data_IF_340216155915
#
_entry.id   IF_340216155915
#
_cell.length_a   1.000
_cell.length_b   1.000
_cell.length_c   1.000
_cell.angle_alpha   90.00
_cell.angle_beta   90.00
_cell.angle_gamma   90.00
#
_symmetry.space_group_name_H-M   'P 1'
#
loop_
_entity.id
_entity.type
_entity.pdbx_description
1 polymer ?
#
# COMPACT_ATOMS: atom_id res chain seq x y z
N UNK A 1 14.16 4.87 43.12
CA UNK A 1 13.65 6.09 42.58
C UNK A 1 13.84 5.61 41.39
N UNK A 2 13.00 5.40 40.74
CA UNK A 2 12.95 4.31 39.45
C UNK A 2 11.53 4.18 38.13
N UNK A 3 10.62 4.26 38.81
CA UNK A 3 9.48 3.09 38.33
C UNK A 3 8.50 4.39 37.55
N UNK A 4 8.87 5.79 37.36
CA UNK A 4 7.63 6.77 37.30
C UNK A 4 7.99 6.95 35.82
N UNK A 5 9.15 6.73 35.16
CA UNK A 5 9.07 7.00 33.52
C UNK A 5 8.62 5.95 32.44
N UNK A 6 8.77 4.60 33.24
CA UNK A 6 8.51 3.29 32.53
C UNK A 6 6.53 3.76 32.66
N UNK A 7 5.77 4.26 33.89
CA UNK A 7 4.11 4.62 33.41
C UNK A 7 4.18 5.69 32.80
N UNK A 8 4.35 6.27 32.22
CA UNK A 8 4.13 7.76 31.27
C UNK A 8 4.29 7.15 29.73
N UNK A 9 5.03 6.45 29.98
CA UNK A 9 5.29 5.93 28.22
C UNK A 9 4.24 4.75 27.87
N UNK A 10 3.95 3.86 28.91
CA UNK A 10 2.97 3.05 28.55
C UNK A 10 1.62 3.84 28.43
N UNK A 11 1.07 4.81 29.60
CA UNK A 11 0.03 5.45 29.04
C UNK A 11 -0.55 6.25 27.98
N UNK A 12 0.97 6.89 27.36
CA UNK A 12 0.72 7.74 26.26
C UNK A 12 0.93 6.73 24.99
N UNK A 13 1.19 5.50 24.93
CA UNK A 13 0.66 4.40 23.77
C UNK A 13 -0.57 4.23 24.02
N UNK A 14 -0.94 3.70 25.22
CA UNK A 14 -2.07 3.05 25.02
C UNK A 14 -3.51 4.71 24.79
N UNK A 15 -3.22 5.67 25.07
CA UNK A 15 -3.81 7.06 24.85
C UNK A 15 -4.05 6.89 22.91
N UNK A 16 -2.68 7.01 22.52
CA UNK A 16 -2.72 6.72 21.08
C UNK A 16 -2.86 5.81 20.14
N UNK A 17 -2.78 4.72 20.73
CA UNK A 17 -3.27 3.64 20.06
C UNK A 17 -5.03 3.31 20.42
N UNK A 18 -5.55 4.06 21.37
CA UNK A 18 -6.82 4.29 21.34
C UNK A 18 -7.73 4.83 20.41
N UNK A 19 -7.20 6.30 20.55
CA UNK A 19 -7.43 7.38 19.12
C UNK A 19 -7.77 6.87 17.52
N UNK A 20 -6.33 6.07 17.89
CA UNK A 20 -6.13 5.61 16.24
C UNK A 20 -7.24 4.52 16.12
N UNK A 21 -7.38 3.38 16.78
CA UNK A 21 -8.83 2.48 16.86
C UNK A 21 -9.83 2.89 16.95
N UNK A 22 -10.61 4.28 17.56
CA UNK A 22 -11.67 4.97 17.70
C UNK A 22 -11.40 5.67 16.27
N UNK A 23 -10.98 6.27 15.36
CA UNK A 23 -10.66 6.82 14.38
C UNK A 23 -10.76 6.04 13.15
N UNK A 24 -10.50 4.47 13.26
CA UNK A 24 -10.15 3.15 12.18
C UNK A 24 -11.98 2.18 12.50
N UNK A 25 -12.16 2.70 13.81
CA UNK A 25 -13.49 1.88 13.92
C UNK A 25 -14.78 2.87 13.90
N UNK A 26 -15.04 4.12 13.30
CA UNK A 26 -15.50 5.15 13.09
C UNK A 26 -15.24 5.07 11.10
N UNK A 27 -14.10 4.90 11.04
CA UNK A 27 -14.05 4.89 9.34
C UNK A 27 -14.38 3.29 8.63
N UNK A 28 -14.53 2.19 9.49
CA UNK A 28 -14.78 0.85 9.35
C UNK A 28 -16.50 1.04 8.87
N UNK A 29 -17.03 1.55 9.85
CA UNK A 29 -18.67 1.28 9.40
C UNK A 29 -19.78 2.44 8.59
N UNK A 30 -19.06 2.99 8.59
CA UNK A 30 -19.38 3.80 6.88
C UNK A 30 -19.67 2.91 5.50
N UNK A 31 -19.12 1.93 5.41
CA UNK A 31 -18.32 1.13 4.21
C UNK A 31 -19.55 -0.08 3.65
N UNK A 32 -20.96 0.06 4.29
CA UNK A 32 -21.88 -1.24 4.13
C UNK A 32 -23.06 -0.76 2.84
N UNK A 33 -22.55 0.60 2.58
CA UNK A 33 -24.09 0.88 1.22
C UNK A 33 -23.30 1.46 -0.07
N UNK A 34 -23.83 0.97 -1.10
CA UNK A 34 -23.83 1.59 -2.04
C UNK A 34 -22.76 0.50 -3.22
N UNK A 35 -23.83 -0.41 -3.94
CA UNK A 35 -22.85 -1.40 -5.14
C UNK A 35 -23.98 -0.59 -6.65
N UNK A 36 -23.99 0.51 -6.64
CA UNK A 36 -25.01 0.80 -7.83
C UNK A 36 -24.19 1.70 -8.19
N UNK A 37 -23.46 1.45 -9.69
CA UNK A 37 -22.83 2.65 -10.30
C UNK A 37 -22.04 2.52 -11.91
N UNK A 38 -22.89 1.63 -12.95
CA UNK A 38 -22.87 1.70 -14.10
C UNK A 38 -23.45 1.38 -14.67
N UNK A 39 -25.15 1.98 -15.30
CA UNK A 39 -26.25 1.79 -15.71
C UNK A 39 -26.44 2.68 -17.19
N UNK A 40 -26.11 1.82 -18.11
CA UNK A 40 -26.66 2.74 -19.57
C UNK A 40 -27.88 2.68 -19.53
N UNK A 41 -28.87 4.24 -19.71
CA UNK A 41 -30.30 4.14 -19.65
C UNK A 41 -30.94 2.91 -20.56
N UNK A 42 -31.55 2.15 -19.93
CA UNK A 42 -32.56 1.08 -20.88
C UNK A 42 -33.02 1.70 -22.51
N UNK A 43 -33.52 2.93 -22.30
CA UNK A 43 -33.62 3.63 -23.60
C UNK A 43 -32.68 3.75 -24.75
N UNK A 44 -31.76 3.71 -24.49
CA UNK A 44 -30.44 3.78 -25.22
C UNK A 44 -30.21 2.52 -25.57
N UNK A 45 -29.57 1.44 -24.57
CA UNK A 45 -30.34 -0.05 -24.81
C UNK A 45 -31.05 -0.74 -25.88
N UNK A 46 -32.48 -0.04 -25.39
CA UNK A 46 -33.14 -0.31 -26.47
C UNK A 46 -33.20 -0.46 -28.15
N UNK A 47 -32.67 0.96 -28.52
CA UNK A 47 -32.06 1.16 -29.63
C UNK A 47 -31.11 0.65 -29.83
N UNK A 48 -29.96 0.34 -29.21
CA UNK A 48 -28.93 -0.28 -29.56
C UNK A 48 -29.05 -1.66 -30.29
N UNK A 49 -29.98 -2.44 -29.29
CA UNK A 49 -30.50 -3.78 -29.22
C UNK A 49 -31.58 -3.64 -30.49
N UNK A 50 -32.17 -3.22 -31.17
CA UNK A 50 -32.86 -2.94 -31.64
C UNK A 50 -32.17 -2.76 -33.10
N UNK A 51 -31.06 -1.95 -33.19
CA UNK A 51 -30.07 -1.98 -34.06
C UNK A 51 -29.63 -3.14 -34.49
N UNK A 52 -29.14 -3.31 -33.41
CA UNK A 52 -28.23 -5.10 -33.56
C UNK A 52 -28.24 -6.15 -34.32
N UNK A 53 -29.83 -6.20 -34.20
CA UNK A 53 -30.83 -7.46 -34.52
C UNK A 53 -31.06 -7.26 -36.49
N UNK A 54 -30.30 -5.89 -37.04
CA UNK A 54 -30.43 -5.52 -38.29
C UNK A 54 -29.39 -6.84 -39.51
N UNK A 55 -30.10 -7.38 -40.02
CA UNK A 55 -29.75 -8.35 -41.12
C UNK A 55 -28.14 -7.30 -41.76
N UNK A 56 -27.35 -8.00 -41.80
CA UNK A 56 -26.12 -7.23 -42.28
C UNK A 56 -25.93 -7.61 -43.70
N UNK A 57 -26.74 -8.50 -44.46
CA UNK A 57 -26.59 -8.87 -45.82
C UNK A 57 -27.44 -7.81 -46.79
N UNK A 58 -28.68 -7.15 -46.25
CA UNK A 58 -29.58 -6.51 -46.60
C UNK A 58 -28.91 -5.11 -47.09
N UNK A 59 -29.30 -4.78 -48.28
CA UNK A 59 -29.27 -2.99 -48.80
C UNK A 59 -30.02 -2.42 -47.85
N UNK A 60 -31.49 -3.05 -47.52
CA UNK A 60 -32.30 -2.13 -47.40
C UNK A 60 -33.41 -2.74 -46.12
N UNK A 61 -34.07 -1.86 -45.06
CA UNK A 61 -34.34 -2.19 -44.07
C UNK A 61 -36.06 -2.45 -44.46
N UNK A 62 -36.66 -3.48 -43.91
CA UNK A 62 -38.05 -3.87 -43.97
C UNK A 62 -38.93 -2.67 -43.28
N UNK A 63 -40.25 -2.11 -44.28
CA UNK A 63 -40.77 -0.92 -43.95
C UNK A 63 -41.64 -1.02 -42.12
N UNK A 64 -42.03 -2.57 -41.86
CA UNK A 64 -42.06 -2.83 -40.61
C UNK A 64 -40.59 -2.31 -39.93
N UNK A 65 -39.84 -2.77 -40.05
CA UNK A 65 -38.60 -2.07 -38.88
C UNK A 65 -38.60 -0.69 -38.84
N UNK A 66 -38.42 -0.04 -40.15
CA UNK A 66 -38.38 1.56 -39.90
C UNK A 66 -39.45 1.93 -39.11
N UNK A 67 -40.64 1.98 -39.10
CA UNK A 67 -41.59 2.06 -38.68
C UNK A 67 -41.89 1.74 -36.83
N UNK A 68 -41.10 0.42 -36.62
CA UNK A 68 -40.60 0.27 -35.52
C UNK A 68 -39.72 1.00 -34.73
N UNK A 69 -38.71 1.43 -35.41
CA UNK A 69 -37.63 1.93 -35.07
C UNK A 69 -37.68 3.81 -34.81
N UNK A 70 -38.68 3.92 -35.62
CA UNK A 70 -39.48 5.31 -35.37
C UNK A 70 -40.24 5.61 -34.35
N UNK A 71 -41.08 4.67 -34.17
CA UNK A 71 -42.17 4.82 -32.79
C UNK A 71 -41.48 4.63 -31.61
N UNK A 72 -39.93 4.36 -31.36
CA UNK A 72 -39.11 3.86 -30.45
C UNK A 72 -38.54 5.65 -30.26
N UNK A 73 -37.92 5.88 -31.33
CA UNK A 73 -37.49 7.44 -31.39
C UNK A 73 -38.05 8.56 -30.88
N UNK A 74 -39.21 8.30 -31.45
CA UNK A 74 -40.85 9.04 -30.48
C UNK A 74 -40.81 9.53 -29.21
N UNK A 75 -40.50 8.17 -28.48
CA UNK A 75 -40.81 8.06 -27.22
C UNK A 75 -39.76 8.70 -26.60
N UNK A 76 -38.36 8.87 -27.33
CA UNK A 76 -37.31 9.43 -26.98
C UNK A 76 -36.96 10.79 -27.30
N UNK A 77 -36.70 11.31 -25.94
CA UNK A 77 -35.98 12.64 -26.03
C UNK A 77 -33.91 12.70 -26.18
N UNK A 78 -34.00 13.32 -27.11
CA UNK A 78 -32.11 13.42 -26.97
C UNK A 78 -32.00 14.36 -25.56
N UNK A 79 -32.45 14.93 -24.94
CA UNK A 79 -32.45 15.86 -23.96
C UNK A 79 -32.21 14.81 -22.50
N UNK A 80 -33.09 13.99 -22.52
CA UNK A 80 -33.17 13.10 -21.31
C UNK A 80 -32.40 11.61 -21.50
N UNK A 81 -32.00 11.75 -22.27
CA UNK A 81 -30.92 10.62 -22.59
C UNK A 81 -29.26 11.65 -22.45
N UNK A 82 -29.54 12.47 -22.82
CA UNK A 82 -27.95 13.15 -22.15
C UNK A 82 -28.34 13.60 -20.50
N UNK A 83 -29.29 14.35 -20.24
CA UNK A 83 -29.57 14.13 -18.67
C UNK A 83 -29.46 13.07 -17.89
N UNK A 84 -29.58 11.46 -18.56
CA UNK A 84 -29.37 10.00 -17.74
C UNK A 84 -28.01 9.88 -18.08
N UNK A 85 -27.04 10.33 -19.27
CA UNK A 85 -25.89 9.96 -18.97
C UNK A 85 -25.07 10.69 -18.16
N UNK A 86 -25.64 12.20 -18.26
CA UNK A 86 -24.82 13.09 -17.45
C UNK A 86 -24.94 12.58 -15.91
N UNK A 87 -26.04 12.32 -15.48
CA UNK A 87 -26.80 11.61 -14.20
C UNK A 87 -25.76 10.50 -13.65
N UNK A 88 -25.65 9.47 -14.38
CA UNK A 88 -24.49 8.70 -14.56
C UNK A 88 -23.20 8.43 -14.24
N UNK A 89 -22.82 9.72 -14.95
CA UNK A 89 -21.48 10.06 -14.99
C UNK A 89 -20.81 9.80 -16.27
N UNK A 90 -21.71 9.20 -17.44
CA UNK A 90 -21.45 8.97 -18.61
C UNK A 90 -21.31 10.30 -19.45
N UNK A 91 -20.90 11.08 -19.10
CA UNK A 91 -20.59 12.28 -19.73
C UNK A 91 -20.21 12.16 -21.19
N UNK A 92 -19.08 11.47 -21.15
CA UNK A 92 -17.91 11.09 -22.19
C UNK A 92 -18.44 9.61 -23.07
N UNK A 93 -20.21 9.17 -22.93
CA UNK A 93 -20.46 8.50 -23.93
C UNK A 93 -21.48 9.56 -24.91
N UNK A 94 -21.95 10.68 -24.15
CA UNK A 94 -22.36 11.84 -25.41
C UNK A 94 -22.50 11.50 -26.93
N UNK A 95 -21.48 11.97 -26.88
CA UNK A 95 -21.35 12.86 -28.39
C UNK A 95 -21.67 11.05 -29.31
N UNK A 96 -21.10 9.40 -28.62
CA UNK A 96 -21.48 8.33 -29.51
C UNK A 96 -22.88 8.38 -29.29
N UNK A 97 -23.60 8.53 -27.99
CA UNK A 97 -25.16 8.10 -28.04
C UNK A 97 -25.33 9.08 -29.34
N UNK A 98 -25.21 10.28 -29.13
CA UNK A 98 -26.19 11.45 -30.07
C UNK A 98 -25.68 10.52 -31.48
N UNK A 99 -24.91 10.33 -32.14
CA UNK A 99 -24.35 9.70 -33.60
C UNK A 99 -25.34 8.32 -33.78
N UNK A 100 -25.61 7.26 -32.79
CA UNK A 100 -26.32 6.39 -32.61
C UNK A 100 -27.72 6.74 -32.89
N UNK A 101 -28.18 7.70 -32.11
CA UNK A 101 -29.67 8.42 -32.09
C UNK A 101 -29.79 8.98 -33.48
N UNK A 102 -29.15 9.59 -34.28
CA UNK A 102 -29.00 10.28 -35.36
C UNK A 102 -28.79 9.19 -36.21
N UNK A 103 -28.11 8.36 -36.49
CA UNK A 103 -27.90 6.92 -37.52
C UNK A 103 -29.67 6.15 -37.31
N UNK A 104 -29.93 6.25 -36.44
CA UNK A 104 -31.50 5.83 -35.89
C UNK A 104 -32.29 6.18 -36.41
N UNK A 105 -32.24 7.47 -36.74
CA UNK A 105 -32.95 8.45 -36.72
C UNK A 105 -33.36 8.69 -38.40
N UNK A 106 -32.12 8.63 -38.81
CA UNK A 106 -31.76 8.58 -40.40
C UNK A 106 -32.48 7.58 -40.91
N UNK A 107 -32.19 5.93 -40.44
CA UNK A 107 -33.15 4.91 -40.85
C UNK A 107 -34.60 5.29 -40.49
N UNK A 108 -34.86 5.46 -39.29
CA UNK A 108 -36.08 5.44 -39.25
C UNK A 108 -37.03 6.60 -40.79
N UNK A 109 -36.08 7.69 -40.79
CA UNK A 109 -36.78 8.22 -41.97
C UNK A 109 -36.08 8.13 -43.39
N UNK A 110 -36.37 6.48 -43.17
CA UNK A 110 -36.19 5.77 -44.72
C UNK A 110 -34.66 6.28 -45.63
N UNK A 111 -34.08 6.40 -44.79
CA UNK A 111 -32.09 6.88 -44.88
C UNK A 111 -31.04 5.70 -45.41
N UNK A 112 -30.57 5.54 -46.50
CA UNK A 112 -29.89 4.54 -46.78
C UNK A 112 -29.64 3.10 -45.96
N UNK A 113 -29.33 2.32 -45.65
CA UNK A 113 -29.20 1.45 -44.90
C UNK A 113 -27.36 1.00 -45.32
N UNK A 114 -26.53 1.07 -44.15
CA UNK A 114 -25.06 1.02 -44.63
C UNK A 114 -25.12 0.28 -43.08
N UNK A 115 -24.61 -1.03 -43.17
CA UNK A 115 -24.74 -1.54 -42.32
C UNK A 115 -22.70 -1.96 -41.39
N UNK A 116 -21.94 -1.61 -42.05
CA UNK A 116 -20.35 -1.14 -42.32
C UNK A 116 -20.21 -0.25 -40.95
N UNK A 117 -20.86 1.31 -41.49
CA UNK A 117 -21.06 2.02 -40.43
C UNK A 117 -21.51 1.86 -39.26
N UNK A 118 -23.27 0.94 -39.04
CA UNK A 118 -24.19 0.94 -38.05
C UNK A 118 -23.01 0.15 -36.99
N UNK A 119 -22.51 -1.55 -37.22
CA UNK A 119 -21.38 -1.73 -37.02
C UNK A 119 -20.26 -1.00 -36.18
N UNK A 120 -19.91 -0.74 -36.72
CA UNK A 120 -18.82 0.83 -36.10
C UNK A 120 -19.64 1.46 -35.28
N UNK A 121 -20.50 2.21 -34.89
CA UNK A 121 -21.03 2.95 -34.08
C UNK A 121 -21.72 2.38 -33.16
N UNK A 122 -22.20 1.18 -32.61
CA UNK A 122 -22.41 -0.03 -32.27
C UNK A 122 -21.17 -0.42 -31.31
N UNK A 123 -20.09 -0.63 -32.30
CA UNK A 123 -18.81 -1.35 -31.60
C UNK A 123 -18.20 0.13 -30.73
N UNK A 124 -18.28 1.26 -31.13
CA UNK A 124 -17.26 2.39 -30.78
C UNK A 124 -18.53 2.88 -29.21
N UNK A 125 -19.74 2.67 -29.11
CA UNK A 125 -20.85 2.69 -28.02
C UNK A 125 -20.59 2.09 -26.98
N UNK A 126 -20.32 0.42 -27.17
CA UNK A 126 -19.74 -0.43 -26.48
C UNK A 126 -18.75 -0.38 -25.86
N UNK A 127 -17.42 0.09 -26.72
CA UNK A 127 -16.13 0.07 -25.85
C UNK A 127 -16.41 1.40 -25.25
N UNK A 128 -16.69 2.47 -25.60
CA UNK A 128 -16.89 3.61 -24.87
C UNK A 128 -17.89 3.52 -23.15
N UNK A 129 -19.02 2.91 -23.51
CA UNK A 129 -19.75 2.65 -22.30
C UNK A 129 -18.96 1.61 -21.30
N UNK A 130 -17.69 0.74 -21.96
CA UNK A 130 -17.20 0.03 -21.44
C UNK A 130 -16.01 0.96 -20.52
N UNK A 131 -15.17 1.21 -21.73
CA UNK A 131 -14.36 1.90 -21.11
C UNK A 131 -14.51 3.20 -19.94
N UNK A 132 -15.80 4.04 -20.12
CA UNK A 132 -16.56 4.77 -19.45
C UNK A 132 -17.19 3.92 -18.15
N UNK A 133 -17.09 3.07 -18.05
CA UNK A 133 -17.29 2.28 -17.12
C UNK A 133 -16.31 1.95 -15.81
N UNK A 134 -15.29 1.65 -16.66
CA UNK A 134 -14.22 0.97 -16.03
C UNK A 134 -13.61 2.53 -14.97
N UNK A 135 -13.20 3.11 -15.76
CA UNK A 135 -12.55 4.40 -15.54
C UNK A 135 -13.62 5.08 -14.66
N UNK A 136 -15.19 5.40 -14.79
CA UNK A 136 -16.53 4.98 -13.45
C UNK A 136 -15.59 3.88 -12.52
N UNK A 137 -15.33 2.72 -12.69
CA UNK A 137 -15.04 2.04 -12.16
C UNK A 137 -13.60 2.45 -11.00
N UNK A 138 -12.95 2.82 -11.41
CA UNK A 138 -11.38 3.54 -10.68
C UNK A 138 -12.04 4.77 -9.99
N UNK A 139 -12.80 5.98 -11.24
CA UNK A 139 -13.27 7.47 -10.46
C UNK A 139 -14.41 6.85 -9.50
N UNK A 140 -15.46 5.60 -9.85
CA UNK A 140 -16.37 6.04 -8.36
C UNK A 140 -15.57 5.43 -7.39
N UNK A 141 -14.90 4.42 -6.98
CA UNK A 141 -13.80 4.28 -6.17
C UNK A 141 -13.12 5.88 -5.11
N UNK A 142 -12.94 6.93 -6.45
CA UNK A 142 -12.83 8.13 -5.81
C UNK A 142 -13.57 8.76 -5.44
N UNK A 143 -14.80 8.72 -6.11
CA UNK A 143 -16.37 9.30 -5.97
C UNK A 143 -17.12 8.42 -5.12
N UNK A 144 -17.23 6.85 -4.70
CA UNK A 144 -17.60 6.54 -3.50
C UNK A 144 -16.86 7.07 -2.33
N UNK A 145 -15.82 7.49 -2.23
CA UNK A 145 -14.87 8.35 -1.45
C UNK A 145 -15.23 9.63 -0.93
N UNK A 146 -16.25 10.00 -1.79
CA UNK A 146 -16.80 11.64 -2.31
C UNK A 146 -18.36 11.01 -2.03
N UNK A 147 -19.15 10.34 -2.17
CA UNK A 147 -20.46 9.82 -2.00
C UNK A 147 -20.96 8.84 -0.98
N UNK A 148 -20.28 9.33 -0.07
CA UNK A 148 -20.07 9.09 1.03
C UNK A 148 -20.58 10.66 2.49
N UNK A 149 -21.04 10.95 1.80
CA UNK A 149 -21.40 12.46 2.72
C UNK A 149 -22.74 12.55 2.91
N UNK A 150 -22.74 11.47 4.16
CA UNK A 150 -23.50 11.47 5.35
C UNK A 150 -22.65 11.49 6.88
N UNK A 151 -21.38 12.31 6.23
CA UNK A 151 -20.52 12.65 7.69
C UNK A 151 -19.88 13.52 7.38
N UNK A 152 -19.41 14.75 7.54
CA UNK A 152 -18.70 16.03 7.69
C UNK A 152 -17.87 16.38 6.72
N UNK A 153 -17.66 16.16 5.40
CA UNK A 153 -17.31 16.90 4.74
C UNK A 153 -17.63 17.34 3.18
N UNK A 154 -19.20 17.29 3.22
CA UNK A 154 -20.17 17.98 2.33
C UNK A 154 -20.38 19.52 2.91
N UNK A 155 -19.77 19.78 3.65
CA UNK A 155 -19.43 21.28 3.54
C UNK A 155 -18.22 21.58 3.24
N UNK A 156 -17.34 20.42 2.60
CA UNK A 156 -15.78 20.86 2.61
C UNK A 156 -15.72 21.13 1.16
N UNK A 157 -16.82 20.48 -0.10
CA UNK A 157 -16.79 21.29 -1.09
C UNK A 157 -16.58 22.81 -1.46
N UNK A 158 -18.24 23.39 -0.85
CA UNK A 158 -18.77 24.30 -0.86
C UNK A 158 -17.77 25.32 0.28
N UNK A 159 -17.18 24.58 1.31
CA UNK A 159 -16.09 25.27 2.22
C UNK A 159 -14.38 25.75 1.04
N UNK A 160 -14.54 24.77 0.21
CA UNK A 160 -13.37 24.75 -0.59
C UNK A 160 -12.93 25.82 -1.32
N UNK A 161 -14.48 26.21 -1.89
CA UNK A 161 -14.69 27.34 -2.82
C UNK A 161 -14.55 28.64 -1.91
N UNK A 162 -15.14 28.33 -0.68
CA UNK A 162 -14.86 29.49 0.14
C UNK A 162 -13.82 30.01 0.89
N UNK A 163 -12.87 28.69 1.49
CA UNK A 163 -11.49 29.11 1.35
C UNK A 163 -10.95 29.40 0.68
N UNK A 164 -11.08 29.04 -0.63
CA UNK A 164 -10.17 29.60 -1.52
C UNK A 164 -10.87 30.37 -1.68
N UNK A 165 -11.86 32.00 -1.77
CA UNK A 165 -12.35 32.82 -1.74
C UNK A 165 -11.30 33.54 -0.32
N UNK A 166 -11.80 32.86 1.09
CA UNK A 166 -11.28 33.37 2.10
C UNK A 166 -9.58 33.46 2.41
N UNK A 167 -8.92 32.14 1.58
CA UNK A 167 -7.55 32.44 1.27
C UNK A 167 -7.44 33.74 0.37
N UNK A 168 -7.82 33.99 -0.86
CA UNK A 168 -7.37 35.15 -1.54
C UNK A 168 -8.16 36.51 -0.42
N UNK A 169 -8.99 36.84 0.12
CA UNK A 169 -9.51 37.57 1.04
C UNK A 169 -8.64 37.91 2.19
N UNK A 170 -8.08 36.75 2.92
CA UNK A 170 -7.11 36.76 3.91
C UNK A 170 -6.06 35.83 3.88
N UNK A 171 -4.71 36.21 3.31
CA UNK A 171 -3.67 35.63 2.77
C UNK A 171 -2.58 34.98 4.33
N UNK A 172 -3.28 35.03 5.52
CA UNK A 172 -2.95 34.37 6.85
C UNK A 172 -3.82 32.54 6.86
N UNK A 173 -5.01 32.78 6.41
CA UNK A 173 -5.83 31.43 6.14
C UNK A 173 -4.73 30.27 5.15
N UNK A 174 -4.57 31.14 3.91
CA UNK A 174 -3.84 29.81 3.22
C UNK A 174 -2.53 29.65 3.50
N UNK A 175 -1.87 30.49 3.97
CA UNK A 175 -0.71 30.28 4.68
C UNK A 175 -0.45 29.15 5.61
N UNK A 176 -1.43 29.48 6.93
CA UNK A 176 -2.12 28.14 7.68
C UNK A 176 -2.11 26.63 7.37
N UNK A 177 -3.30 26.91 6.11
CA UNK A 177 -3.45 25.46 5.45
C UNK A 177 -2.30 24.57 5.00
N UNK A 178 -1.78 25.32 4.15
CA UNK A 178 -0.50 24.87 3.60
C UNK A 178 0.82 24.51 4.89
N UNK A 179 1.08 24.97 6.17
CA UNK A 179 1.47 24.71 7.24
C UNK A 179 1.35 23.24 7.99
N UNK A 180 -0.42 23.16 8.08
CA UNK A 180 -1.04 21.69 8.57
C UNK A 180 -0.96 20.78 7.21
N UNK A 181 -0.75 21.01 6.29
CA UNK A 181 -0.82 19.92 5.06
C UNK A 181 0.77 19.46 4.83
N UNK A 182 1.98 20.40 4.99
CA UNK A 182 3.12 19.98 5.60
C UNK A 182 3.11 19.61 6.50
N UNK A 183 3.15 19.42 7.94
CA UNK A 183 3.23 19.00 9.24
C UNK A 183 2.52 17.98 8.53
N UNK A 184 1.30 17.71 8.59
CA UNK A 184 0.87 16.33 8.09
C UNK A 184 1.40 15.21 7.43
N UNK A 185 2.14 15.88 6.40
CA UNK A 185 3.04 15.02 5.50
C UNK A 185 4.80 14.68 6.39
N UNK A 186 4.91 15.47 6.70
CA UNK A 186 6.35 14.97 7.45
C UNK A 186 5.88 14.09 8.59
N UNK A 187 4.46 14.43 9.75
CA UNK A 187 4.12 13.53 10.49
C UNK A 187 4.02 12.08 9.99
N UNK A 188 3.70 12.20 8.96
CA UNK A 188 3.47 10.84 8.21
C UNK A 188 4.85 9.66 8.35
N UNK A 189 5.20 10.78 7.03
CA UNK A 189 7.16 9.95 7.22
C UNK A 189 7.74 9.76 8.17
N UNK A 190 7.52 10.28 9.12
CA UNK A 190 7.73 10.41 10.41
C UNK A 190 7.28 8.61 11.01
N UNK A 191 6.01 8.84 10.56
CA UNK A 191 5.30 7.42 11.42
C UNK A 191 5.88 6.22 10.87
N UNK A 192 5.97 6.51 9.81
CA UNK A 192 6.49 5.18 8.36
C UNK A 192 7.36 4.80 9.17
N UNK A 193 8.92 5.65 9.01
CA UNK A 193 10.36 5.93 9.54
C UNK A 193 10.16 5.14 10.74
N UNK A 194 9.48 5.08 11.73
CA UNK A 194 9.40 5.35 13.12
C UNK A 194 9.00 3.27 13.04
N UNK A 195 7.89 3.17 12.52
CA UNK A 195 7.02 1.72 12.29
C UNK A 195 8.02 0.65 11.64
N UNK A 196 8.69 1.05 10.53
CA UNK A 196 9.82 0.59 10.21
C UNK A 196 10.64 0.02 10.83
N UNK A 197 11.18 0.89 12.03
CA UNK A 197 12.07 0.39 13.22
C UNK A 197 11.46 -0.43 13.66
N UNK A 198 10.24 0.06 14.22
CA UNK A 198 9.69 -0.82 15.17
C UNK A 198 9.55 -2.37 14.23
N UNK A 199 8.94 -2.47 13.38
CA UNK A 199 8.74 -3.91 12.66
C UNK A 199 9.99 -4.47 12.69
N UNK A 200 10.85 -3.87 11.91
CA UNK A 200 12.73 -4.30 12.14
C UNK A 200 13.42 -4.45 13.63
N UNK A 201 13.02 -4.09 14.93
CA UNK A 201 13.08 -4.19 16.19
C UNK A 201 12.94 -5.37 16.51
N UNK A 202 11.42 -5.79 16.04
CA UNK A 202 10.82 -6.73 16.47
C UNK A 202 10.80 -8.25 15.60
N UNK A 203 11.51 -7.95 14.33
CA UNK A 203 11.91 -8.88 13.31
C UNK A 203 13.30 -9.07 14.13
N UNK A 204 14.26 -8.37 14.17
CA UNK A 204 15.75 -8.77 14.75
C UNK A 204 15.54 -9.58 16.31
N UNK A 205 14.89 -8.61 16.77
CA UNK A 205 15.07 -8.90 18.27
C UNK A 205 16.18 -9.54 18.71
N UNK A 206 17.23 -8.37 18.66
CA UNK A 206 18.18 -8.04 19.19
C UNK A 206 18.58 -8.13 21.09
N UNK A 207 19.54 -9.04 21.84
CA UNK A 207 19.28 -9.17 22.74
C UNK A 207 20.92 -8.90 23.02
N UNK A 208 21.54 -8.22 23.57
CA UNK A 208 23.06 -7.87 24.52
C UNK A 208 23.00 -8.99 25.35
N UNK A 209 23.55 -9.80 25.47
CA UNK A 209 24.03 -10.90 25.99
C UNK A 209 25.80 -11.05 26.04
N UNK A 210 26.44 -12.14 27.04
CA UNK A 210 28.00 -12.38 27.49
C UNK A 210 27.99 -13.62 27.16
N UNK A 211 28.01 -14.04 26.07
CA UNK A 211 27.87 -15.79 26.42
C UNK A 211 29.37 -16.58 25.56
N UNK A 212 30.24 -17.24 26.39
CA UNK A 212 31.60 -18.19 25.92
C UNK A 212 30.70 -18.75 24.36
N UNK A 213 31.59 -18.72 23.44
CA UNK A 213 31.51 -19.38 22.05
C UNK A 213 32.83 -19.27 21.00
N UNK A 214 33.11 -20.45 20.96
CA UNK A 214 34.58 -21.10 19.93
C UNK A 214 33.90 -20.92 18.48
N UNK A 215 34.66 -20.07 17.60
CA UNK A 215 34.74 -20.01 16.19
C UNK A 215 35.60 -20.97 15.69
N UNK A 216 35.16 -21.77 15.02
CA UNK A 216 35.74 -22.62 13.91
C UNK A 216 36.25 -22.14 13.03
N UNK A 217 37.30 -22.29 12.08
CA UNK A 217 37.73 -21.54 10.71
C UNK A 217 38.70 -22.37 10.06
N UNK A 218 38.61 -23.21 9.52
CA UNK A 218 39.59 -24.13 8.45
C UNK A 218 40.24 -24.87 9.59
N UNK A 219 39.61 -25.96 10.55
CA UNK A 219 40.16 -26.76 11.71
C UNK A 219 40.86 -25.59 12.77
N UNK A 220 41.06 -24.71 12.38
CA UNK A 220 41.31 -23.63 13.49
C UNK A 220 40.47 -22.87 14.41
N UNK A 221 40.48 -23.34 16.15
CA UNK A 221 39.14 -22.54 16.88
C UNK A 221 39.85 -21.62 17.65
N UNK A 222 38.74 -20.47 17.46
CA UNK A 222 39.35 -19.41 18.49
C UNK A 222 37.92 -19.08 18.98
N UNK A 223 38.81 -19.18 20.77
CA UNK A 223 37.67 -18.79 21.20
C UNK A 223 37.29 -17.27 21.72
N UNK A 224 35.87 -16.77 22.37
CA UNK A 224 35.64 -15.98 21.82
C UNK A 224 34.20 -15.46 23.08
N UNK A 225 33.26 -14.68 22.45
CA UNK A 225 31.95 -14.01 23.38
C UNK A 225 31.17 -14.04 22.09
N UNK A 226 29.85 -14.57 22.61
CA UNK A 226 29.13 -13.31 21.66
C UNK A 226 28.46 -13.11 22.79
N UNK A 227 28.46 -11.39 22.02
CA UNK A 227 28.04 -10.17 22.54
C UNK A 227 26.63 -9.54 22.25
N UNK A 228 26.34 -10.01 21.49
CA UNK A 228 25.42 -9.72 21.08
C UNK A 228 24.03 -11.10 20.26
N UNK A 229 23.31 -11.30 20.70
CA UNK A 229 22.68 -12.62 20.20
C UNK A 229 20.98 -11.57 18.83
N UNK A 230 20.80 -11.68 17.59
CA UNK A 230 19.74 -11.71 17.20
C UNK A 230 19.23 -13.28 16.88
N UNK A 231 17.83 -12.69 15.90
CA UNK A 231 17.38 -13.88 15.11
C UNK A 231 18.12 -14.79 13.64
N UNK A 232 19.04 -13.37 13.16
CA UNK A 232 19.40 -13.64 11.70
C UNK A 232 21.04 -13.19 11.88
N UNK A 233 21.46 -13.35 13.10
CA UNK A 233 22.83 -13.53 13.25
C UNK A 233 23.76 -12.99 14.87
N UNK A 234 24.99 -12.89 15.41
CA UNK A 234 25.47 -12.60 15.93
C UNK A 234 26.65 -11.86 16.11
N UNK A 235 27.13 -10.93 16.96
CA UNK A 235 28.29 -10.34 17.17
C UNK A 235 29.57 -11.03 18.06
N UNK A 236 30.27 -11.72 17.39
CA UNK A 236 31.62 -12.07 18.15
C UNK A 236 32.85 -11.39 18.73
N UNK A 237 32.80 -11.30 19.54
CA UNK A 237 34.25 -10.43 20.13
C UNK A 237 34.96 -11.70 20.23
N UNK A 238 36.62 -12.16 19.64
CA UNK A 238 37.57 -12.88 19.87
C UNK A 238 38.49 -12.89 21.16
N UNK A 239 38.53 -13.49 22.40
CA UNK A 239 38.82 -13.39 23.44
C UNK A 239 40.92 -12.83 23.28
N UNK A 240 41.24 -13.54 22.14
CA UNK A 240 42.78 -13.36 21.87
C UNK A 240 43.25 -12.63 19.94
N UNK A 241 43.01 -11.19 20.17
CA UNK A 241 43.02 -11.01 19.02
C UNK A 241 44.72 -11.39 18.30
N UNK A 242 45.48 -11.87 18.68
CA UNK A 242 46.61 -12.80 17.70
C UNK A 242 46.11 -14.11 17.11
N UNK A 243 45.41 -14.66 17.59
CA UNK A 243 44.10 -15.54 17.00
C UNK A 243 43.38 -15.91 16.24
N UNK A 244 42.40 -14.32 16.48
CA UNK A 244 41.46 -14.27 15.58
C UNK A 244 42.34 -13.15 14.01
N UNK A 245 43.65 -12.88 14.13
CA UNK A 245 44.50 -12.18 13.23
C UNK A 245 44.99 -13.23 12.24
N UNK A 246 45.08 -14.44 12.70
CA UNK A 246 45.58 -15.79 11.94
C UNK A 246 44.74 -16.63 11.54
N UNK A 247 43.21 -16.18 11.74
CA UNK A 247 42.38 -16.96 10.69
C UNK A 247 41.85 -15.94 9.60
N UNK A 248 41.71 -14.79 9.97
CA UNK A 248 41.23 -13.23 9.41
C UNK A 248 41.64 -13.45 7.66
N UNK A 249 42.23 -14.06 7.55
CA UNK A 249 42.56 -14.04 5.64
C UNK A 249 41.74 -15.63 5.68
N UNK A 250 41.42 -16.13 6.36
CA UNK A 250 40.31 -17.64 5.88
C UNK A 250 39.46 -17.18 5.97
N UNK A 251 38.62 -16.70 7.62
CA UNK A 251 37.23 -15.47 7.02
C UNK A 251 37.05 -14.62 5.77
N UNK A 252 37.49 -14.00 5.37
CA UNK A 252 37.67 -13.58 4.65
C UNK A 252 37.13 -14.29 2.99
N UNK A 253 38.01 -15.15 2.34
CA UNK A 253 38.15 -16.32 1.74
C UNK A 253 37.12 -17.44 1.25
N UNK A 254 36.98 -18.09 2.68
CA UNK A 254 36.07 -19.01 2.89
C UNK A 254 34.36 -18.94 2.98
N UNK A 255 33.81 -19.94 2.53
CA UNK A 255 32.48 -19.81 2.58
C UNK A 255 32.10 -19.75 4.13
N UNK A 256 30.78 -20.41 4.74
CA UNK A 256 30.73 -20.61 6.26
C UNK A 256 31.38 -21.39 6.72
N UNK A 257 31.23 -20.96 7.97
CA UNK A 257 32.03 -20.99 9.14
C UNK A 257 31.36 -21.80 10.61
N UNK A 258 32.07 -22.34 10.93
CA UNK A 258 30.66 -22.83 12.42
C UNK A 258 31.16 -21.86 14.22
N UNK A 259 30.44 -21.78 14.16
CA UNK A 259 29.90 -21.06 15.75
C UNK A 259 29.43 -22.21 16.73
N UNK A 260 30.36 -22.43 17.65
CA UNK A 260 30.04 -23.40 18.75
C UNK A 260 29.70 -22.37 19.97
N UNK A 261 28.39 -22.74 20.46
CA UNK A 261 27.91 -22.04 21.75
C UNK A 261 26.97 -23.23 22.68
N UNK A 262 27.81 -23.44 23.41
CA UNK A 262 27.80 -24.11 24.72
C UNK A 262 27.66 -25.59 23.93
N UNK A 263 28.22 -26.09 23.56
CA UNK A 263 27.55 -27.46 22.43
C UNK A 263 26.84 -27.32 21.00
N UNK A 264 26.29 -26.45 20.98
CA UNK A 264 25.32 -25.79 20.15
C UNK A 264 26.29 -25.64 19.17
N UNK A 265 25.98 -26.58 17.47
CA UNK A 265 26.89 -25.78 16.37
C UNK A 265 26.09 -24.91 15.41
N UNK A 266 26.38 -23.75 15.19
CA UNK A 266 25.66 -22.64 14.12
C UNK A 266 26.53 -22.78 13.06
N UNK A 267 26.15 -22.66 11.60
CA UNK A 267 26.70 -22.15 10.64
C UNK A 267 26.40 -21.18 10.29
N UNK A 268 27.98 -19.96 10.61
CA UNK A 268 27.83 -18.50 9.88
C UNK A 268 28.12 -17.92 9.16
N UNK A 269 28.32 -16.87 8.55
CA UNK A 269 28.87 -16.29 7.24
C UNK A 269 29.34 -14.82 7.88
N UNK A 270 30.58 -14.46 8.21
CA UNK A 270 31.47 -13.40 7.77
C UNK A 270 30.42 -12.08 7.29
N UNK A 271 29.91 -11.00 7.72
CA UNK A 271 29.48 -10.05 7.22
C UNK A 271 30.01 -8.44 7.22
N UNK A 272 30.66 -8.26 8.23
CA UNK A 272 32.06 -7.79 8.63
C UNK A 272 32.32 -7.41 9.89
N UNK A 273 33.82 -6.75 9.59
CA UNK A 273 34.87 -7.06 10.79
C UNK A 273 35.41 -5.73 11.12
N UNK A 274 34.68 -5.50 12.48
CA UNK A 274 34.84 -4.30 13.38
C UNK A 274 35.80 -4.73 14.30
N UNK A 275 36.59 -3.01 14.97
CA UNK A 275 37.90 -3.12 16.15
C UNK A 275 37.87 -4.53 16.98
N UNK A 276 36.61 -4.24 17.77
CA UNK A 276 36.24 -5.37 18.32
C UNK A 276 35.36 -6.43 18.44
N UNK A 277 34.54 -6.45 17.35
CA UNK A 277 34.13 -7.37 17.44
C UNK A 277 33.37 -8.23 15.63
N UNK A 278 33.02 -9.27 15.20
CA UNK A 278 32.93 -9.59 14.20
C UNK A 278 31.62 -9.47 13.76
N UNK A 279 30.19 -9.39 12.92
CA UNK A 279 29.62 -9.47 13.00
C UNK A 279 29.09 -10.57 11.90
N UNK A 280 28.22 -11.71 12.60
CA UNK A 280 28.07 -12.80 12.10
C UNK A 280 26.41 -13.34 11.46
N UNK A 281 26.37 -13.60 10.45
CA UNK A 281 24.86 -14.10 10.03
C UNK A 281 25.03 -15.18 10.04
N UNK A 282 23.58 -15.54 10.58
CA UNK A 282 23.24 -17.22 10.42
C UNK A 282 22.88 -17.97 9.15
N UNK A 283 23.54 -18.87 8.23
CA UNK A 283 23.10 -19.64 7.48
C UNK A 283 21.35 -19.84 7.77
N UNK A 284 21.32 -20.89 8.60
CA UNK A 284 19.90 -20.85 8.83
C UNK A 284 19.21 -19.69 10.44
N UNK A 285 18.31 -18.81 9.80
CA UNK A 285 17.87 -17.99 11.27
C UNK A 285 17.98 -18.80 12.50
N UNK A 286 17.52 -18.53 13.63
CA UNK A 286 17.31 -19.58 14.31
C UNK A 286 16.38 -19.19 15.20
N UNK A 287 15.46 -20.33 15.69
CA UNK A 287 14.13 -20.01 16.25
C UNK A 287 14.22 -18.74 17.15
N UNK A 288 12.92 -18.32 17.59
CA UNK A 288 12.55 -17.65 19.16
C UNK A 288 12.91 -18.34 20.26
N UNK A 289 12.72 -19.58 20.24
CA UNK A 289 12.86 -20.59 21.22
C UNK A 289 14.63 -20.95 21.65
N UNK A 290 14.98 -21.10 20.42
CA UNK A 290 16.33 -21.25 20.61
C UNK A 290 17.50 -20.51 20.64
N UNK A 291 16.64 -19.10 20.44
CA UNK A 291 17.42 -18.08 20.97
C UNK A 291 17.61 -17.79 22.52
N UNK A 292 16.54 -18.17 23.08
CA UNK A 292 16.26 -18.00 24.21
C UNK A 292 16.70 -19.12 25.00
N UNK A 293 16.97 -20.08 24.78
CA UNK A 293 17.54 -21.10 25.11
C UNK A 293 19.26 -21.29 25.24
N UNK A 294 20.02 -20.50 24.30
CA UNK A 294 20.54 -19.75 23.95
C UNK A 294 21.25 -18.99 24.83
N UNK A 295 20.79 -17.81 25.32
CA UNK A 295 20.41 -16.68 26.16
C UNK A 295 20.36 -17.33 27.37
N UNK A 296 20.15 -18.36 28.07
CA UNK A 296 20.17 -18.70 29.61
C UNK A 296 21.38 -19.24 29.89
N UNK A 297 22.64 -19.06 28.93
CA UNK A 297 24.02 -19.36 28.99
C UNK A 297 25.02 -18.02 29.18
N UNK A 298 24.21 -16.78 28.74
CA UNK A 298 24.74 -15.61 29.40
C UNK A 298 24.78 -15.10 30.66
N UNK A 299 26.80 -14.70 30.39
CA UNK A 299 26.97 -14.14 31.96
C UNK A 299 26.33 -12.82 32.64
N UNK A 300 25.73 -12.47 31.69
CA UNK A 300 24.70 -11.28 31.76
C UNK A 300 23.37 -11.48 31.95
N UNK A 301 22.48 -10.68 33.10
CA UNK A 301 21.30 -10.52 32.05
C UNK A 301 20.51 -9.96 31.06
N UNK A 302 20.22 -10.82 30.28
CA UNK A 302 19.81 -10.22 28.58
C UNK A 302 19.25 -9.00 28.53
N UNK A 303 19.22 -8.19 27.77
CA UNK A 303 18.22 -7.47 27.61
C UNK A 303 18.00 -6.78 25.75
N UNK A 304 16.88 -5.68 25.28
CA UNK A 304 16.87 -6.00 24.41
C UNK A 304 17.68 -4.43 23.81
N UNK A 305 18.54 -4.82 22.68
CA UNK A 305 19.21 -3.51 22.51
C UNK A 305 19.07 -3.20 20.95
N UNK A 306 18.85 -1.49 20.56
CA UNK A 306 18.46 -1.19 19.52
C UNK A 306 19.88 -1.23 18.39
N UNK A 307 19.31 -1.10 17.05
CA UNK A 307 20.43 -0.72 16.37
C UNK A 307 20.74 0.74 16.42
N UNK A 308 22.26 1.15 16.70
CA UNK A 308 22.64 2.05 17.39
C UNK A 308 23.27 2.57 16.03
N UNK A 309 23.53 4.17 15.55
CA UNK A 309 23.96 4.92 14.63
C UNK A 309 25.60 4.51 14.19
N UNK A 310 25.73 4.40 15.21
CA UNK A 310 27.41 4.24 15.62
C UNK A 310 27.57 2.44 15.23
N UNK A 311 27.00 1.58 14.53
CA UNK A 311 26.90 0.63 14.33
C UNK A 311 26.91 -0.65 15.88
N UNK A 312 27.22 0.02 17.02
CA UNK A 312 26.80 -0.63 18.29
C UNK A 312 28.14 -0.50 18.69
N UNK A 313 29.17 0.15 18.38
CA UNK A 313 30.89 -0.01 19.09
C UNK A 313 30.29 0.84 20.71
N UNK A 314 29.86 1.50 21.30
CA UNK A 314 29.67 1.72 22.81
C UNK A 314 28.97 0.56 23.13
N UNK A 315 28.12 0.09 22.93
CA UNK A 315 27.54 -1.31 23.61
C UNK A 315 28.86 -2.43 23.25
N UNK A 316 29.22 -2.62 22.81
CA UNK A 316 30.28 -3.39 22.41
C UNK A 316 31.81 -3.06 23.75
N UNK A 317 32.10 -1.73 23.52
CA UNK A 317 33.34 -1.35 24.48
C UNK A 317 32.20 -2.02 25.68
N UNK A 318 31.46 -1.61 26.55
CA UNK A 318 30.37 -1.94 27.50
C UNK A 318 30.23 -3.04 27.95
N UNK A 319 29.95 -3.94 27.11
CA UNK A 319 30.01 -5.72 27.37
C UNK A 319 31.02 -6.31 26.87
N UNK A 320 32.36 -5.79 26.41
CA UNK A 320 33.49 -6.34 26.94
C UNK A 320 34.34 -5.99 28.28
N UNK A 321 34.18 -4.55 28.51
CA UNK A 321 34.47 -4.38 29.83
C UNK A 321 35.77 -3.14 29.45
#
# INVERSE_FOLDING_TARGET
MGNHHLWWILNAGRRGAALICLVLSLLASASAVVAQGCQVPGELMGVARTLAVLPADRSDLPPAMTARLGAQLDSLSEARILDALTDSGLESVSPVAINVLAEAERLANGGQYNPARLSALLRDLDQQTTLACVTSGTSIFQRMQSGRDGGVFSKASGAWSEIERRAQEEKLFAAGAVVVLMVGFISLLVLIDTGYRWIMALLYNRKACRIAADLEVGGKLVEGLVITLGKGGCRFHPLSAKAFDAVLPQLRGSGPVRLRIEGEELQVQGSGIHELYTDFLFLRPITLKQQRDLLEHSSISPYHIRKARDGGEREARRLVG
#
